data_IF_494889580682
#
_entry.id   IF_494889580682
#
_cell.length_a   1.000
_cell.length_b   1.000
_cell.length_c   1.000
_cell.angle_alpha   90.00
_cell.angle_beta   90.00
_cell.angle_gamma   90.00
#
_symmetry.space_group_name_H-M   'P 1'
#
loop_
_entity.id
_entity.type
_entity.pdbx_description
1 polymer ?
#
# COMPACT_ATOMS: atom_id res chain seq x y z
N UNK A 1 8.87 -11.17 14.20
CA UNK A 1 10.09 -11.23 13.71
C UNK A 1 10.20 -9.96 13.88
N UNK A 2 11.92 -9.88 14.25
CA UNK A 2 12.36 -8.17 14.72
C UNK A 2 12.25 -7.71 13.36
N UNK A 3 13.30 -6.60 13.61
CA UNK A 3 13.13 -5.92 11.88
C UNK A 3 14.44 -6.44 11.21
N UNK A 4 15.65 -6.73 12.48
CA UNK A 4 16.98 -7.01 12.31
C UNK A 4 16.24 -8.59 11.26
N UNK A 5 15.83 -9.39 11.87
CA UNK A 5 15.95 -10.23 11.39
C UNK A 5 15.04 -10.28 9.85
N UNK A 6 14.01 -9.31 9.61
CA UNK A 6 13.75 -9.30 8.51
C UNK A 6 14.66 -8.31 7.55
N UNK A 7 15.95 -7.28 8.02
CA UNK A 7 16.67 -6.89 7.26
C UNK A 7 17.77 -8.53 6.42
N UNK A 8 17.93 -9.64 7.90
CA UNK A 8 18.75 -10.59 7.08
C UNK A 8 18.02 -11.64 6.15
N UNK A 9 16.39 -11.70 6.03
CA UNK A 9 15.61 -11.80 5.31
C UNK A 9 16.13 -11.03 3.81
N UNK A 10 15.38 -9.77 3.88
CA UNK A 10 15.86 -9.66 2.40
C UNK A 10 16.98 -9.94 2.11
N UNK A 11 18.09 -9.43 2.67
CA UNK A 11 19.93 -10.08 2.19
C UNK A 11 19.30 -11.76 1.88
N UNK A 12 19.15 -12.60 2.21
CA UNK A 12 18.86 -13.78 2.52
C UNK A 12 18.29 -14.68 0.88
N UNK A 13 16.30 -13.58 0.43
CA UNK A 13 16.35 -13.24 -1.16
C UNK A 13 17.10 -12.60 -1.40
N UNK A 14 17.46 -11.77 -1.70
CA UNK A 14 19.04 -11.28 -2.66
C UNK A 14 19.84 -12.48 -3.05
N UNK A 15 20.18 -12.99 -2.50
CA UNK A 15 20.88 -14.21 -2.52
C UNK A 15 20.75 -15.00 -3.29
N UNK A 16 19.67 -15.28 -3.11
CA UNK A 16 18.52 -16.60 -3.45
C UNK A 16 18.26 -16.44 -4.92
N UNK A 17 17.90 -15.13 -5.25
CA UNK A 17 17.21 -14.56 -6.53
C UNK A 17 18.48 -14.46 -7.43
N UNK A 18 19.59 -14.08 -7.15
CA UNK A 18 21.09 -14.24 -7.43
C UNK A 18 21.47 -15.60 -8.28
N UNK A 19 21.17 -16.70 -7.53
CA UNK A 19 21.42 -18.12 -7.99
C UNK A 19 20.41 -18.69 -9.08
N UNK A 20 19.05 -18.30 -8.91
CA UNK A 20 18.01 -18.51 -9.55
C UNK A 20 18.68 -17.91 -11.13
N UNK A 21 18.20 -18.84 -12.39
CA UNK A 21 18.69 -18.56 -13.75
C UNK A 21 17.16 -19.40 -14.70
N UNK A 22 16.69 -18.18 -15.02
CA UNK A 22 15.77 -18.23 -16.25
C UNK A 22 15.69 -19.54 -17.14
N UNK A 23 15.00 -19.96 -18.20
CA UNK A 23 15.17 -21.04 -19.07
C UNK A 23 15.88 -20.60 -20.02
N UNK A 24 16.94 -19.40 -20.08
CA UNK A 24 17.46 -19.02 -21.15
C UNK A 24 19.39 -19.15 -20.46
N UNK A 25 18.72 -18.90 -18.96
CA UNK A 25 20.13 -19.16 -18.26
C UNK A 25 21.05 -17.41 -17.57
N UNK A 26 19.79 -16.79 -17.50
CA UNK A 26 19.56 -15.32 -16.96
C UNK A 26 19.94 -15.51 -15.27
N UNK A 27 20.61 -14.63 -14.47
CA UNK A 27 20.11 -14.37 -13.59
C UNK A 27 19.32 -13.39 -13.17
N UNK A 28 18.23 -13.62 -12.14
CA UNK A 28 17.87 -12.91 -11.71
C UNK A 28 18.58 -11.56 -10.55
N UNK A 29 19.64 -11.70 -10.40
CA UNK A 29 20.48 -10.35 -10.10
C UNK A 29 20.48 -9.23 -10.50
N UNK A 30 20.23 -8.04 -9.24
CA UNK A 30 19.96 -7.20 -9.42
C UNK A 30 18.27 -6.69 -9.55
N UNK A 31 17.98 -7.69 -9.35
CA UNK A 31 15.99 -7.36 -8.99
C UNK A 31 16.02 -6.70 -7.82
N UNK A 32 15.17 -5.84 -7.63
CA UNK A 32 15.07 -4.80 -6.48
C UNK A 32 14.40 -5.59 -5.17
N UNK A 33 15.07 -5.72 -3.80
CA UNK A 33 14.43 -6.77 -3.16
C UNK A 33 14.08 -5.87 -2.08
N UNK A 34 12.93 -6.09 -1.47
CA UNK A 34 12.27 -5.35 -0.33
C UNK A 34 11.68 -5.52 0.41
N UNK A 35 10.46 -4.69 1.08
CA UNK A 35 9.13 -5.14 2.13
C UNK A 35 8.40 -4.12 1.99
N UNK A 36 7.26 -4.80 2.52
CA UNK A 36 6.11 -3.57 2.64
C UNK A 36 5.77 -3.67 4.02
N UNK A 37 5.14 -2.29 4.46
CA UNK A 37 4.31 -2.25 5.69
C UNK A 37 3.29 -1.54 5.79
N UNK A 38 2.47 -1.33 6.71
CA UNK A 38 1.89 -0.15 7.20
C UNK A 38 2.46 1.17 7.57
N UNK A 39 1.90 2.12 7.00
CA UNK A 39 3.05 3.73 7.20
C UNK A 39 3.61 3.95 8.62
N UNK A 40 2.17 3.71 9.57
CA UNK A 40 2.67 3.82 10.76
C UNK A 40 3.86 2.53 11.87
N UNK A 41 3.98 1.65 10.88
CA UNK A 41 5.03 0.48 11.49
C UNK A 41 6.35 1.15 10.87
N UNK A 42 6.66 1.87 9.35
CA UNK A 42 7.65 2.27 8.81
C UNK A 42 8.09 3.66 9.99
N UNK A 43 7.20 4.57 10.25
CA UNK A 43 7.26 5.82 10.59
C UNK A 43 7.28 5.38 12.90
N UNK A 44 7.24 4.85 12.87
CA UNK A 44 7.45 4.39 14.78
C UNK A 44 8.89 4.05 14.87
N UNK A 45 9.82 3.51 13.73
CA UNK A 45 11.25 3.19 13.87
C UNK A 45 11.43 2.32 13.96
N UNK A 46 10.41 1.03 14.46
CA UNK A 46 10.67 -0.14 14.68
C UNK A 46 11.72 -1.01 13.29
N UNK A 47 10.98 -0.13 11.87
CA UNK A 47 11.56 -0.75 10.64
C UNK A 47 13.02 -0.57 10.01
N UNK A 48 13.74 0.53 10.76
CA UNK A 48 14.68 0.71 10.40
C UNK A 48 16.16 0.00 10.02
N UNK A 49 16.14 -1.26 10.31
CA UNK A 49 17.07 -2.09 9.96
C UNK A 49 16.37 -2.27 8.69
N UNK A 50 15.61 -2.90 8.60
CA UNK A 50 14.92 -3.58 7.26
C UNK A 50 14.65 -2.54 6.24
N UNK A 51 14.35 -1.55 6.54
CA UNK A 51 14.53 -0.08 5.50
C UNK A 51 16.30 -0.03 4.97
N UNK A 52 17.16 0.02 5.84
CA UNK A 52 18.11 0.37 5.42
C UNK A 52 19.07 -1.19 4.50
N UNK A 53 18.82 -2.40 4.76
CA UNK A 53 18.76 -3.46 3.78
C UNK A 53 17.68 -3.58 2.55
N UNK A 54 16.63 -2.82 2.62
CA UNK A 54 15.80 -2.87 1.18
C UNK A 54 16.35 -2.15 0.08
N UNK A 55 16.43 -2.62 -1.34
CA UNK A 55 16.70 -1.48 -2.45
C UNK A 55 15.34 -1.00 -2.81
N UNK A 56 13.94 -0.85 -2.35
CA UNK A 56 12.66 -1.04 -2.49
C UNK A 56 12.19 -1.00 -1.28
N UNK A 57 11.00 0.17 -0.82
CA UNK A 57 9.84 -0.08 0.06
C UNK A 57 8.47 0.23 -0.43
N UNK A 58 7.67 -0.10 0.16
CA UNK A 58 6.44 0.31 0.24
C UNK A 58 5.47 1.05 1.23
N UNK A 59 4.88 1.02 1.08
CA UNK A 59 3.79 1.46 2.43
C UNK A 59 2.70 1.63 2.57
N UNK A 60 1.76 0.88 3.01
CA UNK A 60 0.10 0.99 2.78
C UNK A 60 -0.30 1.60 4.08
N UNK A 61 -1.34 2.42 3.25
CA UNK A 61 -2.00 3.32 3.78
C UNK A 61 -3.31 3.36 4.00
N UNK A 62 -4.47 3.26 4.76
CA UNK A 62 -5.77 3.54 4.01
C UNK A 62 -5.92 4.69 5.21
N UNK A 63 -6.84 5.33 4.84
CA UNK A 63 -7.90 6.31 6.09
C UNK A 63 -9.03 5.80 6.31
N UNK A 64 -9.44 4.78 5.76
CA UNK A 64 -10.46 4.02 6.29
C UNK A 64 -10.30 3.87 7.28
N UNK A 65 -9.37 2.57 7.91
CA UNK A 65 -8.92 2.21 9.12
C UNK A 65 -8.82 3.76 10.28
N UNK A 66 -8.53 4.18 9.92
CA UNK A 66 -8.07 5.38 10.66
C UNK A 66 -9.30 6.16 10.98
N UNK A 67 -10.17 5.52 10.57
CA UNK A 67 -11.46 6.59 11.24
C UNK A 67 -12.14 7.76 10.64
N UNK A 68 -11.39 8.25 9.41
CA UNK A 68 -11.39 9.05 8.74
C UNK A 68 -13.14 9.57 7.93
N UNK A 69 -13.02 10.64 7.98
CA UNK A 69 -14.46 11.23 7.03
C UNK A 69 -14.00 11.44 5.54
N UNK A 70 -14.58 11.46 4.97
CA UNK A 70 -14.63 11.50 2.90
C UNK A 70 -13.58 12.71 2.87
N UNK A 71 -14.84 13.84 3.54
CA UNK A 71 -13.90 15.20 3.71
C UNK A 71 -11.98 15.17 4.17
N UNK A 72 -11.66 14.67 5.27
CA UNK A 72 -10.59 14.33 5.34
C UNK A 72 -9.49 13.26 4.95
N UNK A 73 -10.57 12.46 4.46
CA UNK A 73 -9.59 11.11 3.76
C UNK A 73 -8.36 11.28 2.79
N UNK A 74 -8.41 12.07 1.85
CA UNK A 74 -7.28 12.66 1.24
C UNK A 74 -6.26 13.19 1.61
N UNK A 75 -6.43 14.08 2.84
CA UNK A 75 -4.94 15.08 3.39
C UNK A 75 -4.79 13.79 4.85
N UNK A 76 -5.34 12.86 5.08
CA UNK A 76 -4.62 11.59 6.00
C UNK A 76 -3.86 10.32 5.47
N UNK A 77 -4.41 10.44 3.98
CA UNK A 77 -3.53 9.78 3.12
C UNK A 77 -2.21 10.60 3.03
N UNK A 78 -2.11 11.25 2.61
CA UNK A 78 -1.38 12.37 2.06
C UNK A 78 -0.50 12.71 3.18
N UNK A 79 -0.73 12.70 4.34
CA UNK A 79 0.35 12.98 5.39
C UNK A 79 0.83 11.69 5.75
N UNK A 80 0.34 10.47 5.86
CA UNK A 80 0.59 9.39 5.89
C UNK A 80 1.83 8.88 5.64
N UNK A 81 1.47 9.27 3.52
CA UNK A 81 2.47 8.57 3.14
C UNK A 81 3.64 9.93 2.92
N UNK A 82 3.83 11.07 3.09
CA UNK A 82 4.44 12.20 3.34
C UNK A 82 5.76 11.51 4.26
N UNK A 83 4.89 11.19 5.73
CA UNK A 83 5.85 10.71 6.66
C UNK A 83 6.85 9.61 6.48
N UNK A 84 5.82 8.22 5.88
CA UNK A 84 6.63 7.22 5.72
C UNK A 84 7.96 7.43 4.73
N UNK A 85 7.62 8.25 3.45
CA UNK A 85 8.46 8.75 2.58
C UNK A 85 10.24 9.37 3.74
N UNK A 86 9.62 10.35 4.03
CA UNK A 86 10.57 11.28 5.04
C UNK A 86 11.61 10.09 5.65
N UNK A 87 10.52 9.38 6.49
CA UNK A 87 11.31 8.40 7.47
C UNK A 87 12.21 7.30 6.30
N UNK A 88 11.94 6.59 5.59
CA UNK A 88 12.40 6.29 4.83
C UNK A 88 13.63 6.54 3.93
N UNK A 89 13.80 8.20 3.59
CA UNK A 89 14.69 8.51 3.04
C UNK A 89 15.66 9.32 3.73
N UNK A 90 15.55 9.61 5.25
CA UNK A 90 16.48 9.83 6.69
C UNK A 90 17.28 8.17 6.82
N UNK A 91 16.45 7.41 7.02
CA UNK A 91 17.12 5.87 7.13
C UNK A 91 18.41 6.11 6.21
N UNK A 92 17.73 5.74 4.55
CA UNK A 92 18.89 5.86 3.58
C UNK A 92 19.80 6.82 3.43
N UNK A 93 19.62 8.18 3.65
CA UNK A 93 20.32 9.35 4.02
C UNK A 93 20.48 9.76 2.44
N UNK A 94 19.52 9.65 1.44
CA UNK A 94 18.80 9.96 0.47
C UNK A 94 17.66 10.40 -0.02
N UNK A 95 17.57 11.42 -1.14
CA UNK A 95 15.82 11.47 -1.52
C UNK A 95 15.57 10.65 -2.73
N UNK A 96 16.62 10.17 -2.91
CA UNK A 96 16.27 9.77 -4.79
C UNK A 96 16.20 8.10 -4.50
N UNK A 97 14.91 7.68 -4.06
CA UNK A 97 14.58 6.06 -3.48
C UNK A 97 13.42 5.52 -4.13
N UNK A 98 13.47 3.97 -4.60
CA UNK A 98 12.37 3.34 -5.10
C UNK A 98 11.42 3.21 -4.20
N UNK A 99 10.14 4.20 -3.79
CA UNK A 99 9.47 4.25 -2.72
C UNK A 99 7.75 3.74 -3.21
N UNK A 100 7.06 3.43 -3.32
CA UNK A 100 5.67 3.15 -3.82
C UNK A 100 4.55 2.88 -2.86
N UNK A 101 3.41 3.57 -2.91
CA UNK A 101 2.24 2.76 -2.08
C UNK A 101 1.89 1.82 -2.20
N UNK A 102 2.06 1.15 -1.44
CA UNK A 102 2.15 -1.00 -1.96
C UNK A 102 0.65 -1.35 -1.72
N UNK A 103 -0.58 -0.79 -0.52
CA UNK A 103 -1.99 -0.96 -0.76
C UNK A 103 -2.49 0.31 -0.06
N UNK A 104 -3.91 0.90 -0.68
CA UNK A 104 -4.63 2.18 -0.28
C UNK A 104 -5.88 1.33 -1.16
N UNK A 105 -6.79 2.04 -0.12
CA UNK A 105 -8.38 2.17 -1.11
C UNK A 105 -9.45 2.57 -0.03
N UNK A 106 -10.73 2.50 -0.76
CA UNK A 106 -11.80 2.55 0.13
C UNK A 106 -13.14 1.62 -0.12
N UNK A 107 -13.27 0.92 1.05
CA UNK A 107 -14.55 -0.18 0.95
C UNK A 107 -15.91 0.27 0.47
N UNK A 108 -16.69 -0.48 -0.43
CA UNK A 108 -17.82 0.41 -1.22
C UNK A 108 -19.25 -0.08 -0.72
N UNK A 109 -19.24 -0.99 0.84
CA UNK A 109 -20.21 -1.56 1.40
C UNK A 109 -19.51 -2.40 2.89
N UNK A 110 -20.47 -2.92 3.37
CA UNK A 110 -19.82 -3.10 4.91
C UNK A 110 -20.39 -2.13 5.60
N UNK A 111 -19.75 -2.66 6.99
CA UNK A 111 -20.19 -1.59 8.33
C UNK A 111 -19.21 -0.58 8.27
N UNK A 112 -19.50 0.90 8.62
CA UNK A 112 -18.55 1.81 9.09
C UNK A 112 -17.33 1.74 10.19
N UNK A 113 -16.10 1.89 9.78
CA UNK A 113 -14.91 1.97 10.94
C UNK A 113 -14.99 3.48 11.42
N UNK A 114 -15.49 3.82 12.95
CA UNK A 114 -15.58 5.03 13.51
C UNK A 114 -16.81 5.80 12.19
N UNK A 115 -15.45 6.92 11.65
CA UNK A 115 -16.45 7.84 11.16
C UNK A 115 -16.13 7.58 9.36
N UNK A 116 -15.30 6.68 9.32
CA UNK A 116 -15.11 6.44 7.88
C UNK A 116 -16.37 5.33 7.44
N UNK A 117 -17.60 6.14 6.44
CA UNK A 117 -18.34 5.21 5.87
C UNK A 117 -17.82 4.45 4.12
N UNK A 118 -17.90 3.23 4.28
CA UNK A 118 -18.17 2.45 3.05
C UNK A 118 -19.41 2.87 2.15
N UNK A 119 -18.92 3.30 1.19
CA UNK A 119 -19.45 3.40 -0.34
C UNK A 119 -18.71 3.79 -1.41
N UNK A 120 -19.90 3.83 -2.75
CA UNK A 120 -19.56 3.27 -3.90
C UNK A 120 -19.13 5.32 -4.04
N UNK A 121 -19.73 6.04 -3.70
CA UNK A 121 -19.31 7.08 -3.43
C UNK A 121 -18.07 7.73 -3.24
N UNK A 122 -17.87 7.35 -2.04
CA UNK A 122 -16.57 7.65 -0.81
C UNK A 122 -15.03 6.65 -1.42
N UNK A 123 -15.40 5.66 -2.28
CA UNK A 123 -14.61 5.08 -2.95
C UNK A 123 -14.30 5.90 -4.47
N UNK A 124 -15.25 6.13 -4.89
CA UNK A 124 -14.69 7.24 -6.48
C UNK A 124 -13.89 8.49 -5.84
N UNK A 125 -14.88 9.43 -4.36
CA UNK A 125 -14.26 10.43 -4.24
C UNK A 125 -12.71 9.83 -3.35
N UNK A 126 -12.33 8.81 -2.78
CA UNK A 126 -10.84 8.81 -2.40
C UNK A 126 -9.91 8.73 -3.90
N UNK A 127 -10.19 7.74 -4.87
CA UNK A 127 -9.70 7.54 -5.89
C UNK A 127 -8.97 9.04 -6.46
N UNK A 128 -10.26 9.41 -6.99
CA UNK A 128 -9.86 10.72 -7.94
C UNK A 128 -8.73 11.50 -6.99
N UNK A 129 -9.64 11.81 -5.57
CA UNK A 129 -8.56 13.25 -4.80
C UNK A 129 -7.90 12.62 -3.80
N UNK A 130 -7.51 11.28 -3.69
CA UNK A 130 -6.26 10.55 -2.83
C UNK A 130 -5.49 10.06 -3.80
N UNK A 131 -5.91 8.64 -4.48
CA UNK A 131 -4.87 8.00 -5.33
C UNK A 131 -4.42 8.77 -6.85
N UNK A 132 -5.37 9.45 -7.15
CA UNK A 132 -5.17 9.69 -8.64
C UNK A 132 -3.98 11.08 -8.45
N UNK A 133 -4.61 12.20 -6.60
CA UNK A 133 -3.84 13.08 -6.74
C UNK A 133 -2.39 12.85 -6.39
N UNK A 134 -2.18 11.34 -5.56
CA UNK A 134 -0.64 11.23 -4.89
C UNK A 134 -0.20 10.11 -6.66
N UNK A 135 -0.55 9.98 -7.37
CA UNK A 135 0.04 9.73 -8.59
C UNK A 135 0.69 10.91 -9.37
N UNK A 136 -0.43 12.09 -9.39
CA UNK A 136 -0.48 13.60 -10.28
C UNK A 136 1.19 13.94 -9.06
N UNK A 137 1.17 13.50 -8.08
CA UNK A 137 2.76 14.09 -7.33
C UNK A 137 3.75 13.31 -8.06
N UNK A 138 4.15 12.32 -8.46
CA UNK A 138 4.83 11.69 -8.79
C UNK A 138 5.23 10.16 -7.45
N UNK A 139 4.32 9.80 -7.32
CA UNK A 139 4.45 8.66 -6.30
C UNK A 139 3.43 7.34 -6.88
N UNK A 140 4.14 5.93 -7.44
CA UNK A 140 3.24 5.34 -7.85
C UNK A 140 2.50 5.02 -6.64
N UNK A 141 1.16 4.43 -6.91
CA UNK A 141 0.36 3.96 -6.00
C UNK A 141 -0.21 2.04 -6.77
N UNK A 142 -0.42 1.44 -5.93
CA UNK A 142 -1.18 0.09 -5.59
C UNK A 142 -2.34 0.29 -5.09
N UNK A 143 -3.66 0.09 -5.82
CA UNK A 143 -5.06 -0.04 -4.89
C UNK A 143 -4.97 -1.39 -4.76
N UNK A 144 -5.69 -1.17 -3.48
CA UNK A 144 -6.18 -2.54 -2.99
C UNK A 144 -7.59 -2.61 -3.35
N UNK A 145 -8.32 -2.92 -4.15
CA UNK A 145 -8.11 -3.90 -4.46
C UNK A 145 -8.68 -4.44 -6.28
N UNK A 146 -8.45 -5.19 -6.79
CA UNK A 146 -8.63 -5.01 -8.50
C UNK A 146 -10.34 -5.90 -7.94
N UNK A 147 -10.69 -6.92 -7.44
CA UNK A 147 -11.93 -7.02 -7.77
C UNK A 147 -12.30 -7.19 -6.15
N UNK A 148 -14.02 -7.36 -6.01
CA UNK A 148 -14.02 -7.84 -4.48
C UNK A 148 -13.68 -9.26 -4.23
N UNK A 149 -13.56 -9.50 -3.79
CA UNK A 149 -13.01 -11.09 -2.89
C UNK A 149 -14.29 -11.58 -1.92
N UNK A 150 -15.34 -11.76 -2.36
CA UNK A 150 -16.43 -12.06 -1.87
C UNK A 150 -16.48 -13.56 -1.04
N UNK A 151 -15.25 -14.46 -1.14
CA UNK A 151 -14.59 -15.43 -0.14
C UNK A 151 -14.16 -14.95 0.61
N UNK A 152 -13.65 -13.35 0.96
CA UNK A 152 -13.29 -13.18 2.23
C UNK A 152 -14.09 -13.53 3.84
N UNK A 153 -13.07 -13.84 4.52
CA UNK A 153 -13.94 -14.41 6.18
C UNK A 153 -14.08 -12.98 6.50
N UNK A 154 -15.36 -12.88 7.42
CA UNK A 154 -15.76 -12.11 8.25
C UNK A 154 -15.01 -11.74 9.98
N UNK A 155 -13.78 -12.33 9.25
CA UNK A 155 -13.00 -12.78 10.69
C UNK A 155 -11.95 -11.48 11.11
N UNK A 156 -11.85 -10.81 10.58
CA UNK A 156 -11.11 -9.78 11.20
C UNK A 156 -12.00 -9.18 12.30
N UNK A 157 -12.81 -9.53 12.72
CA UNK A 157 -13.35 -9.08 14.15
C UNK A 157 -14.22 -7.88 14.59
N UNK A 158 -13.33 -6.56 13.31
CA UNK A 158 -13.94 -5.27 13.58
C UNK A 158 -15.00 -5.21 12.02
N UNK A 159 -15.14 -5.63 11.22
CA UNK A 159 -15.78 -5.52 9.81
C UNK A 159 -15.90 -6.17 8.66
N UNK A 160 -17.01 -6.33 7.89
CA UNK A 160 -17.54 -7.11 6.82
C UNK A 160 -17.08 -6.52 5.60
N UNK A 161 -16.54 -5.69 5.67
CA UNK A 161 -16.03 -4.34 4.57
C UNK A 161 -14.86 -5.34 3.76
N UNK A 162 -13.87 -6.35 4.01
CA UNK A 162 -13.20 -6.94 3.51
C UNK A 162 -13.46 -7.84 2.15
N UNK A 163 -14.90 -7.57 1.92
CA UNK A 163 -15.64 -8.20 0.55
C UNK A 163 -15.42 -7.34 -0.63
N UNK A 164 -15.34 -6.04 -0.17
CA UNK A 164 -15.93 -4.89 -1.22
C UNK A 164 -15.09 -3.87 -1.30
N UNK A 165 -13.42 -4.21 -1.24
CA UNK A 165 -12.15 -3.41 -1.36
C UNK A 165 -11.59 -2.97 -3.17
N UNK A 166 -12.73 -4.03 -4.16
CA UNK A 166 -12.40 -4.23 -5.37
C UNK A 166 -12.88 -2.88 -6.00
N UNK A 167 -12.29 -2.19 -6.54
CA UNK A 167 -12.78 -1.44 -8.21
C UNK A 167 -13.49 -1.73 -8.82
N UNK A 168 -13.24 -3.49 -9.02
CA UNK A 168 -14.22 -4.00 -9.84
C UNK A 168 -15.00 -5.01 -8.64
N UNK A 169 -16.36 -4.70 -8.87
CA UNK A 169 -17.42 -6.10 -8.56
C UNK A 169 -16.50 -7.55 -8.65
N UNK A 170 -17.76 -8.63 -7.93
CA UNK A 170 -17.29 -10.00 -8.02
C UNK A 170 -17.92 -10.28 -9.71
N UNK A 171 -18.33 -9.72 -10.03
CA UNK A 171 -19.24 -10.07 -11.42
C UNK A 171 -18.34 -9.17 -12.18
N UNK A 172 -17.31 -9.00 -12.38
CA UNK A 172 -16.05 -8.06 -13.23
C UNK A 172 -16.77 -6.55 -13.57
N UNK A 173 -18.31 -6.12 -12.78
CA UNK A 173 -18.68 -4.92 -13.22
C UNK A 173 -17.78 -3.72 -12.64
N UNK A 174 -17.50 -2.45 -13.33
CA UNK A 174 -16.34 -1.26 -12.94
C UNK A 174 -17.96 -0.57 -11.79
N UNK A 175 -17.35 -0.52 -10.75
CA UNK A 175 -17.99 0.64 -9.56
C UNK A 175 -18.08 1.88 -9.71
N UNK A 176 -16.40 2.18 -9.99
CA UNK A 176 -16.67 3.98 -10.16
C UNK A 176 -15.76 4.02 -11.30
N UNK A 177 -15.50 5.26 -12.01
CA UNK A 177 -14.84 5.70 -13.53
C UNK A 177 -12.91 5.12 -12.77
N UNK A 178 -12.15 5.21 -12.93
CA UNK A 178 -10.90 5.35 -12.65
C UNK A 178 -9.91 5.78 -13.60
N UNK A 179 -10.51 6.91 -14.45
CA UNK A 179 -10.37 8.08 -15.33
C UNK A 179 -9.18 9.12 -14.20
N UNK A 180 -7.89 9.20 -14.08
CA UNK A 180 -7.68 10.35 -13.30
C UNK A 180 -7.62 11.54 -14.19
N UNK A 181 -8.55 12.51 -13.49
CA UNK A 181 -8.60 13.94 -13.94
C UNK A 181 -7.48 14.94 -13.04
N UNK A 182 -6.36 14.71 -13.77
CA UNK A 182 -5.54 15.46 -13.19
C UNK A 182 -5.42 16.79 -13.58
#
# INVERSE_FOLDING_TARGET
MTASDLASRIQTVKDLIADIKDSEGNSYAGTPVGFVDSWNVLVDGAAHPAIAASDIVFANAFSYWQGQTKANSTFSFFDDIMQALQTIQTDKGETDITFWVGETGWPTDGSAFEASVPSVENAAHFWQDAICAMRGWGVNVIVFEAFDESWKPDTSGTSDVEKYWGVWDSDYQLKYDLTCNF
#
